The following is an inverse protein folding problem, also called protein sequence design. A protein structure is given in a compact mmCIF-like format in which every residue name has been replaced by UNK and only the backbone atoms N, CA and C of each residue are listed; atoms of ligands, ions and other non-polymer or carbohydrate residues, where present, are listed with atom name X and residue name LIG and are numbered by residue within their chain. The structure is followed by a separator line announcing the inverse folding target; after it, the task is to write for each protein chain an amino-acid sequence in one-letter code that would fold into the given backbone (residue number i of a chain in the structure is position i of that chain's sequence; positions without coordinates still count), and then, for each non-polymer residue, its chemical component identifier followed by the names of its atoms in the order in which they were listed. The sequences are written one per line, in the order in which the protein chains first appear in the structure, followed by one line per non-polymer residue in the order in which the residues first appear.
data_IF_145139115392
#
_entry.id   IF_145139115392
#
_cell.length_a   1.000
_cell.length_b   1.000
_cell.length_c   1.000
_cell.angle_alpha   90.00
_cell.angle_beta   90.00
_cell.angle_gamma   90.00
#
_symmetry.space_group_name_H-M   'P 1'
#
loop_
_entity.id
_entity.type
_entity.pdbx_description
1 polymer ?
#
# COMPACT_ATOMS: atom_id res chain seq x y z
N UNK A 1 25.37 -42.65 -11.83
CA UNK A 1 25.45 -40.93 -11.64
C UNK A 1 27.03 -40.35 -10.63
N UNK A 2 27.04 -39.55 -11.23
CA UNK A 2 28.47 -39.88 -11.07
C UNK A 2 28.68 -38.88 -9.64
N UNK A 3 29.88 -39.57 -8.94
CA UNK A 3 29.96 -38.94 -7.09
C UNK A 3 29.50 -37.65 -7.14
N UNK A 4 30.61 -36.69 -7.88
CA UNK A 4 30.65 -35.33 -7.96
C UNK A 4 28.66 -34.90 -8.08
N UNK A 5 27.98 -35.50 -8.95
CA UNK A 5 26.83 -35.04 -9.09
C UNK A 5 25.64 -35.31 -7.83
N UNK A 6 26.24 -36.14 -7.20
CA UNK A 6 25.29 -36.67 -5.76
C UNK A 6 26.08 -35.45 -4.46
N UNK A 7 27.48 -34.94 -4.81
CA UNK A 7 27.57 -33.98 -4.05
C UNK A 7 26.62 -32.76 -4.54
N UNK A 8 26.53 -32.36 -5.65
CA UNK A 8 26.08 -31.02 -5.84
C UNK A 8 24.88 -31.26 -5.87
N UNK A 9 24.28 -32.39 -5.92
CA UNK A 9 22.22 -32.28 -5.64
C UNK A 9 22.15 -32.09 -4.60
N UNK A 10 23.00 -32.87 -3.34
CA UNK A 10 22.87 -32.39 -2.01
C UNK A 10 23.13 -31.47 -1.37
N UNK A 11 24.16 -30.33 -2.05
CA UNK A 11 24.52 -28.96 -1.33
C UNK A 11 23.29 -27.78 -2.09
N UNK A 12 22.52 -28.53 -2.77
CA UNK A 12 21.58 -27.48 -4.00
C UNK A 12 20.37 -27.93 -3.24
N UNK A 13 19.90 -29.31 -2.42
CA UNK A 13 18.99 -29.55 -1.70
C UNK A 13 19.28 -28.78 -0.20
N UNK A 14 20.13 -28.70 0.41
CA UNK A 14 21.10 -27.69 1.76
C UNK A 14 20.16 -26.36 1.33
N UNK A 15 20.80 -25.49 0.77
CA UNK A 15 20.71 -24.22 -0.09
C UNK A 15 19.46 -24.29 -0.71
N UNK A 16 18.24 -24.80 -0.93
CA UNK A 16 17.21 -24.95 -1.37
C UNK A 16 16.08 -25.30 0.20
N UNK A 17 16.59 -25.88 0.74
CA UNK A 17 16.06 -26.01 2.56
C UNK A 17 16.37 -24.61 2.80
N UNK A 18 17.17 -24.06 3.41
CA UNK A 18 17.91 -23.08 3.83
C UNK A 18 17.35 -21.69 3.72
N UNK A 19 17.22 -21.74 2.42
CA UNK A 19 15.99 -20.52 1.64
C UNK A 19 14.76 -20.80 2.16
N UNK A 20 14.04 -22.00 1.89
CA UNK A 20 13.02 -22.18 1.98
C UNK A 20 12.37 -21.81 3.81
N UNK A 21 13.56 -22.28 4.39
CA UNK A 21 13.18 -22.33 6.21
C UNK A 21 13.41 -20.63 6.63
N UNK A 22 13.75 -19.66 5.93
CA UNK A 22 14.34 -18.50 6.24
C UNK A 22 13.55 -17.58 5.29
N UNK A 23 13.00 -17.63 4.59
CA UNK A 23 11.47 -17.08 3.72
C UNK A 23 10.62 -17.91 4.96
N UNK A 24 10.14 -18.98 5.06
CA UNK A 24 9.22 -19.54 6.04
C UNK A 24 9.14 -18.65 7.35
N UNK A 25 10.09 -18.43 8.28
CA UNK A 25 10.44 -17.61 9.11
C UNK A 25 10.46 -16.13 9.20
N UNK A 26 10.36 -15.52 8.42
CA UNK A 26 9.90 -14.04 8.16
C UNK A 26 8.10 -14.15 8.03
N UNK A 27 7.36 -14.93 7.15
CA UNK A 27 6.00 -14.98 6.77
C UNK A 27 5.88 -15.63 7.90
N UNK A 28 5.51 -16.74 8.92
CA UNK A 28 5.30 -16.90 10.39
C UNK A 28 5.44 -15.64 11.11
N UNK A 29 6.00 -15.08 11.24
CA UNK A 29 6.40 -14.14 12.09
C UNK A 29 5.41 -12.71 11.68
N UNK A 30 5.23 -12.69 10.61
CA UNK A 30 4.08 -11.44 9.74
C UNK A 30 3.33 -11.70 10.33
N UNK A 31 2.61 -13.38 10.08
CA UNK A 31 1.08 -13.65 10.20
C UNK A 31 0.70 -13.60 11.45
N UNK A 32 1.53 -14.10 12.35
CA UNK A 32 1.70 -14.57 13.30
C UNK A 32 1.52 -12.94 14.41
N UNK A 33 2.07 -11.69 14.16
CA UNK A 33 1.66 -10.09 14.32
C UNK A 33 0.40 -9.69 13.64
N UNK A 34 0.41 -10.08 12.70
CA UNK A 34 -0.77 -9.80 11.95
C UNK A 34 -2.15 -10.30 12.96
N UNK A 35 -2.48 -11.30 13.28
CA UNK A 35 -3.34 -12.10 14.54
C UNK A 35 -3.24 -11.59 15.59
N UNK A 36 -2.33 -11.16 16.28
CA UNK A 36 -2.23 -10.81 17.59
C UNK A 36 -2.71 -9.17 17.52
N UNK A 37 -2.49 -8.42 16.24
CA UNK A 37 -2.73 -7.17 16.66
C UNK A 37 -4.09 -7.16 16.20
N UNK A 38 -4.82 -8.09 15.10
CA UNK A 38 -5.92 -8.23 14.84
C UNK A 38 -6.69 -8.33 16.10
N UNK A 39 -6.59 -9.42 17.00
CA UNK A 39 -7.44 -9.92 18.23
C UNK A 39 -7.38 -8.88 19.10
N UNK A 40 -6.62 -7.60 19.60
CA UNK A 40 -6.25 -6.12 20.26
C UNK A 40 -6.89 -5.34 19.90
N UNK A 41 -7.02 -5.21 18.46
CA UNK A 41 -8.17 -4.62 17.73
C UNK A 41 -9.47 -4.87 17.88
N UNK A 42 -9.88 -6.00 17.75
CA UNK A 42 -11.47 -6.67 17.95
C UNK A 42 -11.71 -5.97 19.44
N UNK A 43 -11.13 -6.84 20.65
CA UNK A 43 -11.34 -6.28 21.61
C UNK A 43 -11.96 -4.89 22.34
N UNK A 44 -11.03 -4.10 21.47
CA UNK A 44 -11.46 -2.26 21.51
C UNK A 44 -11.19 -1.63 20.28
N UNK A 45 -11.80 -1.61 19.20
CA UNK A 45 -11.95 -0.96 18.06
C UNK A 45 -11.67 0.41 18.02
N UNK A 46 -12.06 1.31 18.65
CA UNK A 46 -12.04 2.57 18.77
C UNK A 46 -11.04 3.04 19.54
N UNK A 47 -10.43 2.11 20.20
CA UNK A 47 -9.38 2.65 21.15
C UNK A 47 -7.76 2.22 20.76
N UNK A 48 -7.92 1.32 19.30
CA UNK A 48 -6.85 0.24 19.19
C UNK A 48 -6.32 0.36 17.96
N UNK A 49 -6.44 1.61 17.40
CA UNK A 49 -6.02 2.03 16.08
C UNK A 49 -4.63 1.62 15.62
N UNK A 50 -3.61 1.62 16.45
CA UNK A 50 -2.42 1.09 16.33
C UNK A 50 -2.29 -0.55 16.09
N UNK A 51 -3.06 -1.30 16.85
CA UNK A 51 -3.50 -2.36 16.42
C UNK A 51 -3.72 -3.08 14.69
N UNK A 52 -5.01 -2.33 14.82
CA UNK A 52 -5.35 -2.42 13.25
C UNK A 52 -4.40 -1.80 12.02
N UNK A 53 -3.63 -0.72 12.65
CA UNK A 53 -2.81 -0.53 11.53
C UNK A 53 -1.71 -1.46 11.08
N UNK A 54 -0.89 -1.73 12.19
CA UNK A 54 -0.28 -3.19 12.00
C UNK A 54 -0.67 -4.29 11.59
N UNK A 55 -2.00 -4.47 11.78
CA UNK A 55 -2.42 -5.90 11.11
C UNK A 55 -3.18 -5.77 10.09
N UNK A 56 -3.30 -4.59 9.45
CA UNK A 56 -3.44 -4.02 7.98
C UNK A 56 -2.41 -4.09 7.07
N UNK A 57 -1.19 -3.73 7.51
CA UNK A 57 0.00 -3.48 7.50
C UNK A 57 0.84 -4.81 6.73
N UNK A 58 0.69 -5.72 8.02
CA UNK A 58 1.12 -7.47 7.90
C UNK A 58 0.62 -7.90 6.72
N UNK A 59 -0.72 -7.57 7.01
CA UNK A 59 -1.36 -8.74 6.35
C UNK A 59 -1.82 -8.56 4.64
N UNK A 60 -1.56 -6.85 4.56
CA UNK A 60 -1.16 -6.53 3.08
C UNK A 60 -0.17 -6.78 2.59
N UNK A 61 1.04 -6.81 2.99
CA UNK A 61 2.63 -7.58 2.60
C UNK A 61 2.38 -8.98 2.31
N UNK A 62 1.81 -9.84 3.50
CA UNK A 62 1.27 -11.26 3.51
C UNK A 62 0.64 -11.47 1.91
N UNK A 63 -0.43 -11.08 1.66
CA UNK A 63 -0.93 -10.54 0.46
C UNK A 63 -0.11 -10.39 -0.63
N UNK A 64 0.52 -9.25 -0.86
CA UNK A 64 1.29 -8.52 -2.12
C UNK A 64 2.57 -9.04 -2.34
N UNK A 65 3.25 -9.64 -1.44
CA UNK A 65 4.20 -10.54 -1.40
C UNK A 65 4.73 -12.51 -1.69
N UNK A 66 2.91 -12.44 -0.88
CA UNK A 66 3.64 -14.17 -0.94
C UNK A 66 1.95 -14.96 -1.59
N UNK A 67 0.73 -13.92 -1.66
CA UNK A 67 -0.16 -14.37 -2.39
C UNK A 67 -1.38 -15.02 -1.99
N UNK A 68 -1.28 -14.94 -0.51
CA UNK A 68 -2.24 -15.72 0.05
C UNK A 68 -4.26 -14.76 -0.29
N UNK A 69 -4.32 -15.66 -0.59
CA UNK A 69 -6.32 -15.18 -1.52
C UNK A 69 -7.05 -15.08 -0.42
N UNK A 70 -7.26 -15.99 0.82
CA UNK A 70 -8.09 -15.93 1.44
C UNK A 70 -7.76 -14.07 2.54
N UNK A 71 -6.79 -14.08 2.41
CA UNK A 71 -6.24 -12.63 3.20
C UNK A 71 -7.22 -11.67 2.29
N UNK A 72 -7.54 -11.40 1.39
CA UNK A 72 -7.71 -10.19 0.65
C UNK A 72 -9.41 -10.17 0.91
N UNK A 73 -10.28 -11.12 1.11
CA UNK A 73 -11.38 -10.82 1.82
C UNK A 73 -11.16 -10.26 3.89
N UNK A 74 -10.25 -10.52 4.40
CA UNK A 74 -9.82 -10.19 5.94
C UNK A 74 -9.62 -8.73 5.58
N UNK A 75 -8.62 -8.38 4.88
CA UNK A 75 -8.28 -6.81 4.29
C UNK A 75 -9.20 -6.26 4.16
N UNK A 76 -10.27 -6.77 3.17
CA UNK A 76 -11.39 -5.80 3.10
C UNK A 76 -12.57 -5.28 3.73
N UNK A 77 -12.89 -6.73 4.85
CA UNK A 77 -13.24 -6.47 5.98
C UNK A 77 -12.58 -5.80 7.18
N UNK A 78 -11.56 -5.24 7.27
CA UNK A 78 -10.44 -4.78 8.13
C UNK A 78 -10.54 -3.04 7.50
N UNK A 79 -10.39 -3.01 6.54
CA UNK A 79 -10.30 -1.73 6.03
C UNK A 79 -12.08 -1.25 6.00
N UNK A 80 -13.39 -2.13 5.81
CA UNK A 80 -14.69 -1.47 5.77
C UNK A 80 -14.62 -1.28 7.61
N UNK A 81 -14.30 -2.07 8.23
CA UNK A 81 -14.63 -1.56 9.99
C UNK A 81 -13.48 -0.40 10.45
N UNK A 82 -12.55 -0.20 9.88
CA UNK A 82 -11.26 0.81 9.67
C UNK A 82 -12.42 2.60 9.54
N UNK A 83 -13.15 2.10 8.19
CA UNK A 83 -13.74 3.30 7.64
C UNK A 83 -14.90 3.70 8.61
N UNK A 84 -15.61 2.73 9.04
CA UNK A 84 -16.77 3.14 9.71
C UNK A 84 -16.39 3.93 11.13
N UNK A 85 -15.08 3.48 11.52
CA UNK A 85 -14.83 3.43 12.87
C UNK A 85 -13.96 5.46 12.43
N UNK A 86 -13.51 5.48 11.70
CA UNK A 86 -12.93 7.02 10.84
C UNK A 86 -13.99 7.68 10.89
N UNK A 87 -15.49 7.44 10.60
CA UNK A 87 -16.77 8.48 10.52
C UNK A 87 -17.20 8.82 11.84
N UNK A 88 -16.84 7.89 12.83
CA UNK A 88 -17.28 8.37 14.42
C UNK A 88 -15.83 8.91 14.85
N UNK A 89 -14.77 8.86 14.38
CA UNK A 89 -13.90 9.92 15.23
C UNK A 89 -13.05 9.79 13.82
N UNK A 90 -12.29 11.05 13.27
CA UNK A 90 -11.76 11.41 12.32
C UNK A 90 -9.97 11.54 12.81
N UNK A 91 -9.53 11.31 14.25
CA UNK A 91 -8.37 11.02 14.41
C UNK A 91 -8.00 9.48 14.30
N UNK A 92 -8.89 8.52 13.85
CA UNK A 92 -9.11 7.38 13.18
C UNK A 92 -8.83 6.87 11.96
N UNK A 93 -7.04 7.15 11.26
CA UNK A 93 -6.86 7.63 9.80
C UNK A 93 -7.05 6.35 9.06
N UNK A 94 -7.47 5.93 7.83
CA UNK A 94 -7.21 5.20 6.86
C UNK A 94 -6.34 5.02 6.47
N UNK A 95 -4.98 3.88 6.23
CA UNK A 95 -4.36 3.58 5.77
C UNK A 95 -4.06 2.66 4.81
N UNK A 96 -3.52 2.54 3.91
CA UNK A 96 -3.52 1.84 2.64
C UNK A 96 -1.56 1.22 2.59
N UNK A 97 -1.40 0.29 2.16
CA UNK A 97 0.08 0.06 1.86
C UNK A 97 0.19 -0.87 0.96
N UNK A 98 1.24 -0.35 0.12
CA UNK A 98 2.01 -1.55 -1.05
C UNK A 98 3.25 -2.06 -1.07
N UNK A 99 3.07 -3.23 -1.27
CA UNK A 99 4.92 -4.08 -1.28
C UNK A 99 5.01 -4.30 -2.67
N UNK A 100 6.11 -4.06 -3.11
CA UNK A 100 6.90 -5.04 -4.60
C UNK A 100 7.50 -6.25 -4.17
N UNK A 101 6.98 -7.65 -5.19
CA UNK A 101 7.70 -8.75 -4.70
C UNK A 101 8.81 -8.89 -5.24
N UNK A 102 9.44 -7.56 -6.26
CA UNK A 102 10.97 -7.89 -6.92
C UNK A 102 12.14 -6.55 -6.15
N UNK A 103 11.76 -6.08 -5.57
CA UNK A 103 12.14 -5.23 -4.73
C UNK A 103 11.89 -4.77 -3.07
N UNK A 104 12.45 -4.58 -2.25
CA UNK A 104 11.95 -3.74 -1.23
C UNK A 104 11.69 -2.92 -0.88
N UNK A 105 10.60 -2.32 -1.56
CA UNK A 105 9.86 -0.97 -2.11
C UNK A 105 8.57 -1.22 -0.70
N UNK A 106 8.54 0.03 -0.22
CA UNK A 106 6.98 0.02 0.61
C UNK A 106 6.56 1.44 0.24
N UNK A 107 5.27 1.24 -0.35
CA UNK A 107 4.55 2.63 -0.21
C UNK A 107 2.93 2.60 0.69
N UNK A 108 3.33 3.51 1.81
CA UNK A 108 2.40 3.65 2.76
C UNK A 108 1.50 5.02 1.56
N UNK A 109 -0.17 4.83 2.08
CA UNK A 109 -0.73 6.03 1.21
C UNK A 109 -1.81 6.21 2.91
N UNK A 110 -2.58 7.55 3.31
CA UNK A 110 -3.14 8.23 4.08
C UNK A 110 -4.05 9.08 3.07
N UNK A 111 -5.16 8.62 2.77
CA UNK A 111 -6.11 9.16 2.45
C UNK A 111 -6.73 10.93 3.37
N UNK A 112 -6.93 11.92 2.77
CA UNK A 112 -7.07 13.21 3.88
C UNK A 112 -8.08 13.80 3.58
N UNK A 113 -8.74 13.08 2.49
CA UNK A 113 -10.70 13.75 2.09
C UNK A 113 -10.70 14.17 3.69
N UNK A 114 -11.08 13.57 4.80
CA UNK A 114 -11.42 14.12 5.93
C UNK A 114 -10.84 15.13 6.85
N UNK A 115 -9.56 15.40 6.21
CA UNK A 115 -8.52 15.63 7.46
C UNK A 115 -8.97 17.62 7.63
N UNK A 116 -9.53 17.86 8.83
CA UNK A 116 -10.16 19.25 8.65
C UNK A 116 -8.91 20.34 7.67
N UNK A 117 -7.81 20.20 7.67
CA UNK A 117 -7.25 21.34 6.99
C UNK A 117 -7.02 21.21 5.40
N UNK A 118 -7.89 19.93 5.13
CA UNK A 118 -8.00 19.81 3.49
C UNK A 118 -9.58 20.25 3.12
N UNK A 119 -10.14 20.88 4.26
CA UNK A 119 -11.71 21.13 3.99
C UNK A 119 -11.48 22.38 3.19
N UNK A 120 -11.60 22.73 1.77
CA UNK A 120 -11.99 23.69 0.91
C UNK A 120 -12.98 23.28 -0.12
N UNK A 121 -13.69 24.38 -0.61
CA UNK A 121 -14.44 23.90 -1.41
C UNK A 121 -14.61 23.72 -2.67
N UNK A 122 -13.07 23.93 -2.51
CA UNK A 122 -12.43 23.95 -4.37
C UNK A 122 -11.98 21.96 -4.31
N UNK A 123 -11.80 21.28 -3.11
CA UNK A 123 -11.84 20.41 -3.51
C UNK A 123 -12.77 18.93 -3.45
N UNK A 124 -13.69 19.50 -3.20
CA UNK A 124 -15.42 18.55 -3.88
C UNK A 124 -14.88 17.59 -4.94
N UNK A 125 -14.33 17.73 -6.16
CA UNK A 125 -13.51 16.78 -6.57
C UNK A 125 -12.24 16.17 -6.67
N UNK A 126 -11.43 16.02 -5.52
CA UNK A 126 -10.34 16.10 -5.51
C UNK A 126 -10.09 14.99 -4.52
N UNK A 127 -9.01 13.89 -4.66
CA UNK A 127 -8.86 13.34 -3.61
C UNK A 127 -7.00 13.53 -3.03
N UNK A 128 -7.44 14.12 -2.22
CA UNK A 128 -5.75 14.44 -1.06
C UNK A 128 -5.07 12.96 -0.91
N UNK A 129 -3.78 12.38 -1.17
CA UNK A 129 -3.35 11.34 -0.37
C UNK A 129 -2.23 11.57 -0.18
N UNK A 130 -1.89 11.69 1.64
CA UNK A 130 -0.39 11.88 1.95
C UNK A 130 0.21 10.30 1.73
N UNK A 131 1.37 10.17 0.80
CA UNK A 131 1.82 9.47 0.07
C UNK A 131 3.82 9.36 0.99
N UNK A 132 3.77 8.07 1.08
CA UNK A 132 5.23 7.96 1.97
C UNK A 132 5.62 6.78 1.20
N UNK A 133 6.84 6.82 0.72
CA UNK A 133 7.61 5.94 0.15
C UNK A 133 8.96 5.91 1.14
N UNK A 134 9.36 4.51 1.71
CA UNK A 134 10.53 3.85 1.90
C UNK A 134 10.67 2.55 0.96
N UNK A 135 12.32 3.13 1.09
CA UNK A 135 13.08 2.18 0.46
C UNK A 135 14.41 1.09 1.29
N UNK A 136 13.26 0.15 1.66
CA UNK A 136 13.99 -0.81 2.39
C UNK A 136 15.19 -2.18 1.60
N UNK A 137 15.30 -1.29 0.18
CA UNK A 137 16.17 -1.86 -0.04
C UNK A 137 17.75 -1.23 -0.54
N UNK A 138 18.85 -2.13 -1.20
CA UNK A 138 19.85 -1.59 -1.38
C UNK A 138 20.28 -0.75 -2.40
N UNK A 139 19.36 -0.33 -2.82
CA UNK A 139 19.89 0.73 -3.90
C UNK A 139 19.24 1.56 -4.32
N UNK A 140 19.95 2.90 -4.25
CA UNK A 140 18.99 4.01 -4.90
C UNK A 140 17.84 4.24 -5.59
N UNK A 141 16.68 4.81 -5.26
CA UNK A 141 15.71 5.14 -6.07
C UNK A 141 15.60 6.78 -6.39
N UNK A 142 15.16 6.67 -7.75
CA UNK A 142 15.27 8.44 -8.32
C UNK A 142 13.71 8.79 -8.27
N UNK A 143 14.07 9.20 -7.45
CA UNK A 143 11.82 10.05 -7.51
C UNK A 143 11.33 10.12 -8.91
N UNK A 144 12.39 11.19 -9.44
CA UNK A 144 12.27 12.04 -10.68
C UNK A 144 11.97 11.16 -12.05
N UNK A 145 11.96 10.00 -12.07
CA UNK A 145 11.62 8.58 -12.88
C UNK A 145 10.71 7.92 -12.93
N UNK A 146 9.94 8.06 -11.78
CA UNK A 146 8.97 7.32 -10.82
C UNK A 146 7.72 8.03 -11.72
N UNK A 147 6.93 6.84 -12.25
CA UNK A 147 5.78 6.92 -12.57
C UNK A 147 4.13 6.65 -11.90
N UNK A 148 3.88 7.55 -11.36
CA UNK A 148 2.38 7.09 -10.34
C UNK A 148 1.18 7.43 -10.70
N UNK A 149 0.54 6.32 -10.75
CA UNK A 149 -1.00 6.65 -11.46
C UNK A 149 -2.11 6.25 -10.18
N UNK A 150 -3.44 6.49 -10.50
CA UNK A 150 -4.21 6.34 -9.62
C UNK A 150 -5.54 5.76 -10.58
N UNK A 151 -5.78 4.73 -10.51
CA UNK A 151 -7.05 3.87 -11.32
C UNK A 151 -8.27 3.56 -9.97
N UNK A 152 -9.55 4.34 -10.99
CA UNK A 152 -10.62 4.50 -10.35
C UNK A 152 -11.23 3.03 -10.53
N UNK A 153 -12.39 2.55 -9.80
CA UNK A 153 -13.39 1.06 -9.55
C UNK A 153 -13.70 0.83 -11.22
N UNK A 154 -13.91 2.52 -11.92
CA UNK A 154 -14.09 2.03 -13.67
C UNK A 154 -13.11 1.38 -14.43
N UNK A 155 -11.98 1.48 -13.96
CA UNK A 155 -10.53 1.12 -14.45
C UNK A 155 -9.95 2.31 -15.39
N UNK A 156 -10.68 3.78 -15.25
CA UNK A 156 -9.95 5.04 -15.48
C UNK A 156 -8.65 5.41 -14.79
N UNK A 157 -7.80 6.02 -15.39
CA UNK A 157 -6.46 6.49 -14.87
C UNK A 157 -7.42 8.08 -14.37
N UNK A 158 -7.17 8.45 -13.01
CA UNK A 158 -7.61 9.99 -12.61
C UNK A 158 -6.32 10.31 -13.10
N UNK A 159 -6.69 12.05 -12.58
CA UNK A 159 -5.17 12.63 -13.40
C UNK A 159 -4.76 13.83 -12.14
N UNK A 160 -3.38 13.36 -12.05
CA UNK A 160 -2.87 14.27 -11.47
C UNK A 160 -2.87 15.11 -11.33
N UNK A 161 -3.01 16.36 -10.17
CA UNK A 161 -3.45 17.43 -10.08
C UNK A 161 -2.20 18.51 -9.69
N UNK A 162 -1.05 18.00 -8.80
CA UNK A 162 -0.12 18.44 -8.01
C UNK A 162 0.84 19.93 -8.90
N UNK A 163 0.59 20.11 -10.38
CA UNK A 163 0.83 21.15 -11.16
C UNK A 163 0.47 22.38 -11.32
N UNK A 164 -1.36 22.28 -11.27
CA UNK A 164 -2.15 23.27 -11.63
C UNK A 164 -1.92 24.51 -10.97
N UNK A 165 -2.06 25.53 -11.61
CA UNK A 165 -1.90 26.73 -10.68
C UNK A 165 -2.65 26.86 -10.05
N UNK A 166 -3.97 26.53 -10.02
CA UNK A 166 -4.96 26.29 -9.31
C UNK A 166 -5.22 25.85 -7.83
N UNK A 167 -4.37 24.46 -7.88
CA UNK A 167 -4.18 23.98 -6.52
C UNK A 167 -2.65 24.03 -6.21
N UNK A 168 -2.15 24.91 -7.12
CA UNK A 168 -0.55 24.95 -6.61
C UNK A 168 -1.16 26.56 -5.40
N UNK A 169 -1.90 27.22 -5.90
CA UNK A 169 -2.08 28.43 -5.29
C UNK A 169 -2.98 28.10 -3.68
N UNK A 170 -3.58 27.44 -3.59
CA UNK A 170 -5.05 27.02 -2.51
C UNK A 170 -3.90 26.42 -1.56
N UNK A 171 -3.08 25.63 -1.41
CA UNK A 171 -2.12 24.79 -0.97
C UNK A 171 -0.88 25.78 -0.24
N UNK A 172 -0.35 26.39 -1.42
CA UNK A 172 1.23 26.86 -1.24
C UNK A 172 2.30 25.91 -1.10
N UNK A 173 2.94 26.94 -0.49
CA UNK A 173 4.24 26.17 -0.08
C UNK A 173 4.41 24.69 0.27
N UNK A 174 3.70 24.08 0.81
CA UNK A 174 3.90 22.67 1.58
C UNK A 174 3.57 21.87 0.64
N UNK A 175 3.42 22.22 -0.65
CA UNK A 175 3.48 20.46 -1.60
C UNK A 175 4.13 20.95 -2.73
N UNK A 176 4.54 19.50 -3.02
CA UNK A 176 5.75 18.95 -3.21
C UNK A 176 5.51 18.77 -4.78
N UNK A 177 5.75 19.23 -5.86
CA UNK A 177 5.67 19.41 -7.26
C UNK A 177 6.06 18.14 -8.20
N UNK A 178 5.19 17.24 -8.96
CA UNK A 178 5.48 16.27 -9.73
C UNK A 178 6.39 16.62 -11.38
N UNK A 179 7.12 16.10 -11.72
CA UNK A 179 8.14 15.37 -10.77
C UNK A 179 8.96 15.83 -9.60
N UNK A 180 9.04 14.69 -8.71
CA UNK A 180 9.79 14.70 -7.51
C UNK A 180 11.31 14.75 -7.61
N UNK A 181 12.28 15.64 -7.63
CA UNK A 181 13.50 15.66 -7.68
C UNK A 181 14.05 14.96 -6.14
N UNK A 182 14.06 13.84 -6.09
CA UNK A 182 14.92 13.26 -5.29
C UNK A 182 15.30 11.96 -5.25
N UNK A 183 16.48 11.67 -4.54
CA UNK A 183 17.21 10.57 -4.74
C UNK A 183 16.67 10.18 -3.34
N UNK A 184 16.58 8.78 -3.37
CA UNK A 184 15.89 7.82 -2.04
C UNK A 184 16.70 6.76 -1.72
N UNK A 185 17.98 6.99 -1.03
CA UNK A 185 18.74 6.10 -0.41
C UNK A 185 18.29 5.09 0.24
N UNK A 186 19.28 3.68 0.25
CA UNK A 186 18.70 2.91 1.27
C UNK A 186 18.33 3.35 2.52
N UNK A 187 16.79 2.77 3.16
CA UNK A 187 16.55 3.36 4.84
C UNK A 187 15.91 4.23 4.78
N UNK A 188 16.07 5.26 3.53
CA UNK A 188 15.79 6.58 3.52
C UNK A 188 13.98 6.14 3.38
N UNK A 189 13.16 7.15 3.82
CA UNK A 189 11.61 7.92 3.43
C UNK A 189 11.42 8.58 2.71
N UNK A 190 10.67 8.88 2.16
CA UNK A 190 10.46 10.20 1.59
C UNK A 190 8.70 10.60 1.46
N UNK A 191 8.15 11.53 2.42
CA UNK A 191 6.72 12.07 1.80
C UNK A 191 6.14 13.26 1.23
N UNK A 192 5.07 13.07 0.85
CA UNK A 192 4.46 13.89 -0.12
C UNK A 192 3.23 14.24 -0.55
N UNK A 193 2.57 15.11 -0.91
CA UNK A 193 1.07 14.76 -1.00
C UNK A 193 0.94 14.92 -2.73
N UNK A 194 -0.17 14.28 -3.17
CA UNK A 194 -0.81 13.86 -4.39
C UNK A 194 -1.84 14.67 -4.36
N UNK A 195 -2.55 15.19 -5.48
CA UNK A 195 -3.69 15.31 -5.40
C UNK A 195 -3.65 14.60 -6.45
N UNK A 196 -5.36 14.03 -6.73
CA UNK A 196 -5.83 13.53 -7.89
C UNK A 196 -7.76 14.13 -8.34
N UNK A 197 -7.69 13.97 -9.51
CA UNK A 197 -8.93 14.01 -9.53
C UNK A 197 -9.90 12.76 -9.05
N UNK A 198 -11.19 13.39 -8.20
CA UNK A 198 -12.04 12.17 -7.70
C UNK A 198 -13.51 12.14 -8.09
N UNK A 199 -13.16 11.63 -9.55
CA UNK A 199 -14.56 11.09 -10.26
C UNK A 199 -15.39 10.17 -9.50
N UNK A 200 -14.31 9.06 -9.35
CA UNK A 200 -15.21 7.97 -8.36
C UNK A 200 -14.29 7.39 -7.54
N UNK A 201 -14.79 5.99 -6.90
CA UNK A 201 -13.88 5.74 -5.58
C UNK A 201 -12.15 5.01 -6.29
N UNK A 202 -11.17 5.83 -5.54
CA UNK A 202 -10.00 4.52 -5.63
C UNK A 202 -9.94 3.32 -5.54
N UNK A 203 -9.83 2.17 -6.54
CA UNK A 203 -9.12 0.77 -6.47
C UNK A 203 -7.62 0.70 -6.23
N UNK A 204 -6.79 0.79 -6.90
CA UNK A 204 -5.61 1.20 -6.95
C UNK A 204 -4.79 2.64 -7.62
N UNK A 205 -3.53 3.10 -5.93
CA UNK A 205 -2.61 3.61 -6.68
C UNK A 205 -1.05 2.76 -7.09
N UNK A 206 -0.70 3.31 -8.23
CA UNK A 206 0.38 2.02 -8.66
C UNK A 206 1.65 3.44 -8.95
N UNK A 207 2.66 2.44 -8.08
CA UNK A 207 4.12 3.20 -8.53
C UNK A 207 5.11 2.75 -9.19
N UNK A 208 5.71 3.20 -10.65
CA UNK A 208 6.40 1.79 -11.19
C UNK A 208 7.55 3.08 -11.12
N UNK A 209 9.00 2.37 -10.93
CA UNK A 209 10.16 2.85 -11.57
C UNK A 209 10.98 1.55 -11.76
N UNK A 210 11.48 1.82 -13.25
CA UNK A 210 11.99 0.53 -14.20
C UNK A 210 11.23 -0.46 -14.09
N UNK A 211 11.28 -1.47 -13.68
CA UNK A 211 11.42 -2.66 -13.31
C UNK A 211 10.28 -3.18 -11.88
N UNK A 212 10.49 -2.40 -11.15
CA UNK A 212 9.93 -2.26 -10.08
C UNK A 212 8.57 -1.59 -10.32
N UNK A 213 7.47 -2.37 -9.64
CA UNK A 213 5.72 -2.23 -9.41
C UNK A 213 5.29 -2.18 -7.81
N UNK A 214 5.01 -1.05 -7.72
CA UNK A 214 4.07 -1.10 -6.06
C UNK A 214 2.83 -0.61 -6.78
N UNK A 215 1.67 -1.49 -5.42
CA UNK A 215 0.27 -1.64 -6.01
C UNK A 215 0.06 -1.34 -4.61
N UNK A 216 -0.77 -0.13 -4.30
CA UNK A 216 -1.46 0.47 -2.97
C UNK A 216 -2.55 0.36 -3.43
N UNK A 217 -3.57 -0.65 -2.92
CA UNK A 217 -4.54 -1.37 -3.23
C UNK A 217 -5.85 -0.83 -1.84
N UNK A 218 -6.79 0.22 -2.85
CA UNK A 218 -8.02 0.24 -1.44
C UNK A 218 -8.93 -0.59 -1.34
N UNK A 219 -8.87 -1.14 -0.72
CA UNK A 219 -9.75 -2.52 -0.48
C UNK A 219 -10.91 -1.92 0.02
N UNK A 220 -11.36 -1.52 1.07
CA UNK A 220 -12.73 -0.75 1.47
C UNK A 220 -13.58 -0.74 -0.41
N UNK A 221 -13.03 -0.27 -1.27
CA UNK A 221 -13.57 -0.05 -2.41
C UNK A 221 -13.65 -1.29 -3.33
N UNK A 222 -12.97 -2.36 -3.26
CA UNK A 222 -13.14 -3.57 -3.77
C UNK A 222 -14.52 -4.17 -3.30
N UNK A 223 -15.20 -4.63 -4.03
CA UNK A 223 -16.26 -5.59 -3.75
C UNK A 223 -16.31 -6.89 -3.04
N UNK A 224 -17.16 -7.56 -2.07
CA UNK A 224 -16.31 -8.09 -1.31
C UNK A 224 -16.88 -9.96 -2.44
N UNK A 225 -17.55 -9.71 -3.23
CA UNK A 225 -17.54 -10.57 -4.00
C UNK A 225 -17.93 -9.99 -5.61
N UNK A 226 -17.41 -10.94 -6.72
CA UNK A 226 -17.71 -10.53 -7.88
C UNK A 226 -18.87 -11.40 -8.22
N UNK A 227 -19.83 -10.63 -7.86
CA UNK A 227 -21.33 -11.69 -8.44
C UNK A 227 -20.64 -12.65 -9.61
N UNK A 228 -20.59 -13.37 -9.76
CA UNK A 228 -20.78 -14.46 -11.23
C UNK A 228 -21.76 -14.06 -11.69
N UNK A 229 -21.84 -13.34 -12.86
CA UNK A 229 -23.12 -13.00 -13.65
C UNK A 229 -23.33 -14.19 -14.33
N UNK A 230 -24.73 -13.97 -14.04
CA UNK A 230 -25.75 -15.85 -14.65
C UNK A 230 -25.38 -16.08 -16.12
N UNK A 231 -24.78 -17.08 -15.96
CA UNK A 231 -23.93 -17.08 -17.53
C UNK A 231 -26.03 -17.65 -18.68
N UNK A 232 -25.67 -16.24 -19.07
CA UNK A 232 -26.98 -16.34 -19.83
C UNK A 232 -27.26 -17.66 -20.81
#
# INVERSE_FOLDING_TARGET
MNKFLKYLFFILLITLFMLTFVLGKDEDLLLKLAKENEEKYLKNPDKSYVSWNIAVDCYTNLYQVYGYTELKEKLIKLHIDGALINSKNLNFFNFHYGYSPKYPLKVAVLDLTNYPKFDYYLFNRVLPLFITIYNNGEKDIDLSKVIISLENVSNNLEKILNNEDSFRKVLGYDLVYYPIVKLLKPKESFSFILLFTKNNFPKLLRFTYQDIEVNVIFFENIPLIESSSPKV
#
